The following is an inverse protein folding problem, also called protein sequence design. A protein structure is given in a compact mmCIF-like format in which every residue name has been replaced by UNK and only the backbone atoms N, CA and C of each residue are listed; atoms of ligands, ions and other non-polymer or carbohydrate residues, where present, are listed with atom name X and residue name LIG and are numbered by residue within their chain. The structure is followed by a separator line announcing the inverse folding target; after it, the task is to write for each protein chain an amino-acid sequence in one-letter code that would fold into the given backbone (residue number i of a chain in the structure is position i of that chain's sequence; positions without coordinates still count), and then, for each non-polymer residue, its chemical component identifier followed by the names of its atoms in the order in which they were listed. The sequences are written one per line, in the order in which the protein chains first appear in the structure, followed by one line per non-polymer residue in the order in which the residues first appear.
data_IF_533926077628
#
_entry.id   IF_533926077628
#
_cell.length_a   1.000
_cell.length_b   1.000
_cell.length_c   1.000
_cell.angle_alpha   90.00
_cell.angle_beta   90.00
_cell.angle_gamma   90.00
#
_symmetry.space_group_name_H-M   'P 1'
#
loop_
_entity.id
_entity.type
_entity.pdbx_description
1 polymer ?
#
# COMPACT_ATOMS: atom_id res chain seq x y z
N UNK A 1 -14.80 4.75 -17.39
CA UNK A 1 -14.22 3.68 -17.27
C UNK A 1 -12.67 3.53 -16.00
N UNK A 2 -12.95 3.39 -14.90
CA UNK A 2 -11.93 3.31 -13.71
C UNK A 2 -10.13 2.77 -14.49
N UNK A 3 -9.32 3.55 -14.09
CA UNK A 3 -8.32 2.80 -14.62
C UNK A 3 -6.86 3.05 -13.17
N UNK A 4 -6.21 1.48 -12.99
CA UNK A 4 -5.71 1.27 -11.78
C UNK A 4 -4.32 0.87 -12.08
N UNK A 5 -3.69 1.78 -11.73
CA UNK A 5 -2.04 1.34 -11.47
C UNK A 5 -1.86 0.79 -10.62
N UNK A 6 -0.36 0.27 -10.37
CA UNK A 6 0.03 -0.93 -9.31
C UNK A 6 -1.08 -2.21 -9.03
N UNK A 7 -1.55 -2.39 -10.43
CA UNK A 7 -2.93 -3.49 -10.12
C UNK A 7 -2.41 -4.65 -9.88
N UNK A 8 -1.03 -5.12 -10.18
CA UNK A 8 -0.86 -6.47 -9.78
C UNK A 8 0.36 -6.31 -8.69
N UNK A 9 0.28 -5.55 -7.66
CA UNK A 9 0.62 -5.41 -6.05
C UNK A 9 -0.42 -5.27 -5.34
N UNK A 10 0.03 -5.76 -3.87
CA UNK A 10 -1.26 -6.28 -2.96
C UNK A 10 -2.48 -5.27 -2.25
N UNK A 11 -2.57 -3.89 -2.44
CA UNK A 11 -3.66 -3.42 -2.54
C UNK A 11 -4.30 -3.04 -4.01
N UNK A 12 -3.79 -3.16 -5.64
CA UNK A 12 -4.40 -3.16 -6.61
C UNK A 12 -5.17 -4.81 -6.91
N UNK A 13 -4.39 -5.73 -6.80
CA UNK A 13 -4.91 -7.23 -6.99
C UNK A 13 -6.35 -6.63 -6.10
N UNK A 14 -6.40 -6.63 -4.95
CA UNK A 14 -7.42 -6.61 -4.36
C UNK A 14 -8.63 -5.53 -4.73
N UNK A 15 -7.88 -4.16 -5.22
CA UNK A 15 -9.16 -3.27 -5.43
C UNK A 15 -9.56 -3.59 -6.69
N UNK A 16 -8.91 -4.52 -7.61
CA UNK A 16 -9.34 -4.82 -9.05
C UNK A 16 -10.52 -5.96 -9.57
N UNK A 17 -9.76 -7.13 -7.95
CA UNK A 17 -10.83 -8.03 -7.48
C UNK A 17 -12.49 -7.56 -6.94
N UNK A 18 -12.43 -6.56 -7.00
CA UNK A 18 -13.14 -5.80 -5.49
C UNK A 18 -14.30 -5.06 -7.02
N UNK A 19 -13.74 -4.22 -7.42
CA UNK A 19 -14.31 -3.94 -8.70
C UNK A 19 -14.86 -4.49 -9.89
N UNK A 20 -14.28 -5.51 -9.90
CA UNK A 20 -14.70 -6.43 -11.42
C UNK A 20 -16.10 -7.17 -10.54
N UNK A 21 -16.05 -7.33 -9.29
CA UNK A 21 -16.93 -7.95 -8.74
C UNK A 21 -18.31 -7.21 -8.41
N UNK A 22 -18.05 -6.01 -8.66
CA UNK A 22 -19.31 -5.07 -9.11
C UNK A 22 -19.65 -4.65 -10.18
N UNK A 23 -18.74 -4.99 -10.89
CA UNK A 23 -19.44 -5.00 -12.66
C UNK A 23 -19.06 -3.50 -13.44
N UNK A 24 -17.75 -2.91 -12.36
CA UNK A 24 -17.12 -2.13 -12.92
C UNK A 24 -16.49 -2.31 -14.20
N UNK A 25 -16.19 -1.02 -15.55
CA UNK A 25 -15.26 -1.30 -16.09
C UNK A 25 -13.75 -1.09 -15.70
N UNK A 26 -13.37 -1.76 -15.65
CA UNK A 26 -11.21 -1.59 -14.99
C UNK A 26 -10.95 -1.73 -15.87
N UNK A 27 -9.69 -0.84 -15.94
CA UNK A 27 -8.02 -0.89 -17.07
C UNK A 27 -7.37 -1.28 -15.98
N UNK A 28 -6.22 -1.62 -15.92
CA UNK A 28 -5.24 -1.88 -15.34
C UNK A 28 -3.98 -1.98 -16.15
N UNK A 29 -3.19 -0.83 -15.46
CA UNK A 29 -1.79 -0.76 -16.14
C UNK A 29 -0.77 -1.31 -15.67
N UNK A 30 -0.07 -2.18 -16.56
CA UNK A 30 0.78 -3.15 -16.01
C UNK A 30 2.01 -2.99 -17.09
N UNK A 31 2.92 -3.31 -16.00
CA UNK A 31 4.52 -2.92 -17.18
C UNK A 31 4.13 -4.28 -18.12
N UNK A 32 5.33 -4.12 -19.08
CA UNK A 32 5.48 -5.19 -19.83
C UNK A 32 5.81 -6.50 -19.16
N UNK A 33 4.93 -7.50 -19.37
CA UNK A 33 5.47 -9.19 -18.72
C UNK A 33 5.55 -9.36 -17.54
N UNK A 34 4.78 -8.29 -16.91
CA UNK A 34 4.04 -8.84 -15.62
C UNK A 34 2.50 -8.88 -15.68
N UNK A 35 2.26 -9.43 -16.51
CA UNK A 35 0.95 -9.88 -16.64
C UNK A 35 0.66 -11.58 -16.07
N UNK A 36 2.05 -12.21 -16.29
CA UNK A 36 1.99 -13.25 -15.70
C UNK A 36 1.63 -14.10 -14.61
N UNK A 37 1.32 -12.82 -13.18
CA UNK A 37 0.53 -13.37 -12.16
C UNK A 37 -0.70 -12.69 -11.83
N UNK A 38 -1.59 -12.13 -12.94
CA UNK A 38 -2.59 -11.14 -13.68
C UNK A 38 -3.30 -12.30 -13.60
N UNK A 39 -4.46 -12.82 -12.41
CA UNK A 39 -5.65 -13.63 -12.39
C UNK A 39 -6.69 -13.37 -13.19
N UNK A 40 -6.75 -13.58 -14.91
CA UNK A 40 -8.28 -13.09 -15.69
C UNK A 40 -9.05 -13.03 -14.75
N UNK A 41 -9.37 -11.53 -14.39
CA UNK A 41 -10.58 -11.29 -14.19
C UNK A 41 -11.63 -11.07 -15.08
N UNK A 42 -12.33 -11.14 -15.36
CA UNK A 42 -13.69 -10.95 -16.44
C UNK A 42 -13.69 -9.38 -16.13
N UNK A 43 -14.34 -8.89 -16.74
CA UNK A 43 -14.62 -7.20 -17.15
C UNK A 43 -13.36 -6.41 -16.84
N UNK A 44 -12.07 -7.10 -16.74
CA UNK A 44 -10.77 -6.16 -16.54
C UNK A 44 -9.90 -6.34 -17.98
N UNK A 45 -9.74 -5.19 -18.35
CA UNK A 45 -8.45 -4.85 -19.74
C UNK A 45 -7.65 -4.49 -19.01
N UNK A 46 -6.29 -5.41 -19.54
CA UNK A 46 -5.38 -4.71 -19.37
C UNK A 46 -4.64 -4.23 -20.52
N UNK A 47 -3.52 -2.64 -19.60
CA UNK A 47 -2.76 -2.38 -20.81
C UNK A 47 -1.33 -2.13 -20.35
N UNK A 48 -0.36 -2.37 -21.11
CA UNK A 48 0.96 -2.36 -20.93
C UNK A 48 1.22 -0.45 -20.95
N UNK A 49 2.23 -0.26 -20.06
CA UNK A 49 3.15 0.90 -19.77
C UNK A 49 4.42 0.59 -18.47
N UNK A 50 5.43 1.79 -18.94
CA UNK A 50 5.93 2.15 -17.51
C UNK A 50 5.67 3.56 -17.58
N UNK A 51 6.10 3.72 -15.90
CA UNK A 51 6.17 5.44 -15.25
C UNK A 51 7.73 5.69 -16.09
N UNK A 52 8.36 5.00 -16.57
CA UNK A 52 9.70 5.57 -17.03
C UNK A 52 10.00 5.88 -18.90
N UNK A 53 8.35 5.37 -19.44
CA UNK A 53 7.75 5.29 -20.53
C UNK A 53 6.81 6.90 -20.88
N UNK A 54 7.03 7.95 -20.56
CA UNK A 54 5.63 8.71 -20.26
C UNK A 54 4.74 8.36 -22.11
N UNK A 55 5.50 8.11 -22.85
CA UNK A 55 4.77 8.17 -24.50
C UNK A 55 3.85 6.76 -24.27
N UNK A 56 3.81 5.99 -23.07
CA UNK A 56 2.56 4.87 -22.73
C UNK A 56 1.82 5.63 -22.19
N UNK A 57 1.47 6.64 -21.56
CA UNK A 57 0.35 7.02 -20.66
C UNK A 57 -1.17 7.44 -21.59
N UNK A 58 -0.70 8.33 -22.62
CA UNK A 58 -1.82 8.62 -23.23
C UNK A 58 -3.07 7.59 -24.13
N UNK A 59 -2.05 6.30 -24.14
CA UNK A 59 -2.82 5.27 -24.33
C UNK A 59 -3.26 4.52 -23.31
N UNK A 60 -3.38 4.55 -22.35
CA UNK A 60 -3.48 3.73 -20.93
C UNK A 60 -4.69 4.53 -20.57
N UNK A 61 -4.91 6.28 -20.13
CA UNK A 61 -5.65 7.30 -20.13
C UNK A 61 -6.87 7.42 -21.07
N UNK A 62 -6.87 6.88 -22.41
CA UNK A 62 -7.76 7.71 -23.04
C UNK A 62 -9.22 6.17 -22.97
N UNK A 63 -10.25 7.28 -22.50
CA UNK A 63 -11.81 7.02 -22.49
C UNK A 63 -11.68 6.53 -20.73
N UNK A 64 -10.40 7.40 -19.90
CA UNK A 64 -10.80 7.02 -18.23
C UNK A 64 -11.41 7.99 -17.61
N UNK A 65 -12.00 8.10 -17.00
CA UNK A 65 -12.71 8.88 -16.00
C UNK A 65 -11.79 9.14 -14.86
N UNK A 66 -11.61 7.89 -13.93
CA UNK A 66 -11.33 7.53 -12.74
C UNK A 66 -10.05 6.93 -12.92
N UNK A 67 -9.24 7.84 -11.55
CA UNK A 67 -7.76 6.66 -11.61
C UNK A 67 -7.74 6.57 -10.22
N UNK A 68 -6.92 5.11 -10.21
CA UNK A 68 -6.74 4.73 -8.77
C UNK A 68 -5.41 4.88 -8.73
N UNK A 69 -4.39 5.95 -8.22
CA UNK A 69 -2.59 6.28 -8.23
C UNK A 69 -2.13 5.39 -7.77
N UNK A 70 -1.20 4.26 -7.55
CA UNK A 70 -0.35 3.37 -6.63
C UNK A 70 0.85 3.24 -8.01
N UNK A 71 2.19 3.93 -7.39
CA UNK A 71 3.85 3.42 -8.03
C UNK A 71 4.16 3.23 -6.82
N UNK A 72 5.05 2.14 -7.00
CA UNK A 72 6.32 1.67 -5.82
C UNK A 72 6.60 2.62 -5.12
N UNK A 73 7.04 2.99 -4.12
CA UNK A 73 8.36 3.52 -4.04
C UNK A 73 9.77 3.70 -4.51
N UNK A 74 10.12 4.39 -5.07
CA UNK A 74 11.27 4.56 -5.78
C UNK A 74 11.81 6.15 -5.97
N UNK A 75 12.88 6.00 -6.07
CA UNK A 75 14.20 7.55 -6.02
C UNK A 75 13.53 8.45 -7.05
N UNK A 76 12.71 8.29 -7.76
CA UNK A 76 12.24 8.96 -9.76
C UNK A 76 10.44 9.08 -9.08
N UNK A 77 10.04 8.16 -8.19
CA UNK A 77 8.72 8.21 -7.78
C UNK A 77 7.75 9.15 -7.83
N UNK A 78 8.38 10.62 -7.27
CA UNK A 78 7.24 11.91 -7.25
C UNK A 78 7.83 12.48 -8.70
N UNK A 79 8.74 12.09 -9.43
CA UNK A 79 8.69 12.89 -10.83
C UNK A 79 7.54 12.12 -11.31
N UNK A 80 7.66 10.88 -11.52
CA UNK A 80 6.66 9.81 -12.57
C UNK A 80 5.27 9.87 -12.08
N UNK A 81 4.67 10.14 -10.56
CA UNK A 81 3.62 10.56 -10.80
C UNK A 81 3.01 12.00 -11.31
N UNK A 82 3.93 13.11 -10.63
CA UNK A 82 3.86 14.20 -11.65
C UNK A 82 3.26 14.02 -13.18
N UNK A 83 4.36 13.58 -13.79
CA UNK A 83 4.40 13.28 -15.23
C UNK A 83 2.58 12.58 -15.33
N UNK A 84 2.61 11.49 -14.34
CA UNK A 84 1.47 10.75 -15.20
C UNK A 84 -0.03 11.46 -14.59
N UNK A 85 0.07 12.46 -13.61
CA UNK A 85 -0.81 13.23 -13.26
C UNK A 85 -1.35 14.50 -14.56
N UNK A 86 -0.10 14.72 -15.08
CA UNK A 86 -0.45 15.55 -16.17
C UNK A 86 -1.10 15.28 -17.60
N UNK A 87 -0.35 13.62 -17.76
CA UNK A 87 -1.01 13.10 -19.18
C UNK A 87 -2.51 12.61 -18.32
N UNK A 88 -2.94 12.74 -17.09
CA UNK A 88 -4.37 12.04 -16.78
C UNK A 88 -5.24 13.20 -16.90
N UNK A 89 -4.40 14.83 -16.65
CA UNK A 89 -5.27 15.89 -16.75
C UNK A 89 -5.69 16.27 -18.59
N UNK A 90 -4.28 15.76 -19.37
CA UNK A 90 -4.65 16.11 -20.95
C UNK A 90 -5.71 15.44 -21.47
N UNK A 91 -5.64 13.70 -20.71
CA UNK A 91 -6.87 13.30 -21.10
C UNK A 91 -8.44 13.31 -20.70
N UNK A 92 -8.28 14.13 -19.84
CA UNK A 92 -9.72 14.70 -19.27
C UNK A 92 -10.35 13.53 -18.29
N UNK A 93 -9.52 12.91 -17.73
CA UNK A 93 -9.70 12.49 -16.14
C UNK A 93 -10.57 13.35 -15.04
N UNK A 94 -11.45 13.04 -14.72
CA UNK A 94 -12.10 13.76 -13.53
C UNK A 94 -11.66 13.51 -12.19
N UNK A 95 -11.36 12.34 -11.88
CA UNK A 95 -11.13 12.39 -10.10
C UNK A 95 -9.95 11.31 -10.05
N UNK A 96 -8.57 11.74 -9.07
CA UNK A 96 -7.95 10.45 -8.54
C UNK A 96 -8.13 10.52 -7.31
N UNK A 97 -7.85 8.98 -7.25
CA UNK A 97 -7.92 8.78 -5.93
C UNK A 97 -6.55 7.60 -5.60
N UNK A 98 -5.55 8.53 -5.07
CA UNK A 98 -4.29 8.54 -5.21
C UNK A 98 -3.55 7.61 -3.42
N UNK A 99 -3.27 6.25 -3.77
CA UNK A 99 -2.61 5.81 -2.70
C UNK A 99 -1.36 6.71 -2.04
N UNK A 100 -1.57 7.70 -0.91
CA UNK A 100 -0.71 7.99 -0.20
C UNK A 100 -0.27 7.42 0.84
N UNK A 101 0.25 7.94 1.94
CA UNK A 101 0.89 7.57 3.00
C UNK A 101 0.42 8.21 4.45
N UNK A 102 0.45 7.51 5.65
CA UNK A 102 -0.23 8.35 6.66
C UNK A 102 1.01 9.28 7.63
N UNK A 103 0.42 10.76 7.61
CA UNK A 103 1.63 11.67 7.74
C UNK A 103 2.17 12.50 6.53
N UNK A 104 1.58 12.14 5.54
CA UNK A 104 2.02 12.82 3.91
C UNK A 104 2.19 14.27 4.30
N UNK A 105 3.07 14.84 3.72
CA UNK A 105 3.44 16.27 3.79
C UNK A 105 4.68 16.77 3.42
N UNK A 106 4.70 17.77 2.47
CA UNK A 106 5.72 18.29 1.76
C UNK A 106 6.82 19.03 2.16
N UNK A 107 6.51 19.24 3.70
CA UNK A 107 7.34 19.50 4.43
C UNK A 107 8.43 18.14 5.17
N UNK A 108 7.26 17.01 5.49
CA UNK A 108 8.12 15.88 6.21
C UNK A 108 9.52 16.29 6.08
N UNK A 109 9.93 15.28 7.19
CA UNK A 109 11.20 15.24 7.26
C UNK A 109 11.72 13.39 6.40
N UNK A 110 10.86 12.77 6.93
CA UNK A 110 10.85 11.50 6.11
C UNK A 110 10.48 11.26 4.30
N UNK A 111 11.24 10.83 3.83
CA UNK A 111 11.04 10.52 2.43
C UNK A 111 10.21 10.39 1.62
N UNK A 112 9.38 9.11 2.64
CA UNK A 112 7.90 8.58 2.16
C UNK A 112 7.11 9.68 2.37
N UNK A 113 6.55 10.13 3.23
CA UNK A 113 6.12 11.26 3.62
C UNK A 113 5.85 12.53 2.81
N UNK A 114 6.97 12.95 2.86
CA UNK A 114 7.50 14.05 1.91
C UNK A 114 7.46 13.89 0.29
N UNK A 115 7.82 13.27 -0.24
CA UNK A 115 7.21 12.63 -1.83
C UNK A 115 5.88 12.59 -2.05
N UNK A 116 5.21 11.42 -0.72
CA UNK A 116 3.56 11.68 -1.12
C UNK A 116 2.94 13.57 -0.83
N UNK A 117 3.22 13.81 -0.10
CA UNK A 117 2.91 15.09 0.23
C UNK A 117 2.71 16.40 -1.09
N UNK A 118 4.23 15.89 -1.20
CA UNK A 118 4.64 17.18 -2.85
C UNK A 118 3.64 16.29 -3.90
N UNK A 119 2.96 15.45 -4.19
CA UNK A 119 2.45 14.59 -5.55
C UNK A 119 0.84 14.87 -4.57
N UNK A 120 0.12 14.66 -3.38
CA UNK A 120 -0.87 15.46 -3.07
C UNK A 120 -0.84 17.04 -3.40
N UNK A 121 -0.53 17.50 -3.10
CA UNK A 121 0.12 19.48 -3.34
C UNK A 121 -0.47 19.33 -4.93
N UNK A 122 0.71 18.67 -5.91
CA UNK A 122 0.97 18.94 -6.98
C UNK A 122 -0.96 18.21 -7.79
N UNK A 123 -1.20 17.26 -7.27
CA UNK A 123 -2.90 16.91 -7.83
C UNK A 123 -3.66 18.26 -7.54
N UNK A 124 -4.03 18.99 -6.33
CA UNK A 124 -4.38 19.62 -6.12
C UNK A 124 -4.56 21.30 -6.75
N UNK A 125 -3.44 21.53 -6.99
CA UNK A 125 -2.73 22.19 -8.49
C UNK A 125 -3.03 22.15 -9.41
N UNK A 126 -3.33 20.84 -9.94
CA UNK A 126 -4.14 20.26 -11.20
C UNK A 126 -5.26 20.56 -11.62
N UNK A 127 -5.97 20.93 -10.43
CA UNK A 127 -7.50 21.04 -10.44
C UNK A 127 -8.45 20.19 -11.01
N UNK A 128 -7.87 18.98 -10.88
CA UNK A 128 -8.82 16.76 -10.69
C UNK A 128 -9.31 17.29 -9.40
N UNK A 129 -10.45 16.75 -9.69
CA UNK A 129 -11.11 16.19 -8.41
C UNK A 129 -10.35 14.98 -7.46
N UNK A 130 -10.11 14.92 -6.22
CA UNK A 130 -8.96 13.62 -5.76
C UNK A 130 -9.85 13.26 -4.43
N UNK A 131 -9.20 12.54 -4.18
CA UNK A 131 -8.74 12.07 -3.10
C UNK A 131 -8.10 10.97 -2.91
N UNK A 132 -7.49 11.24 -0.91
CA UNK A 132 -6.15 10.99 -0.68
C UNK A 132 -6.75 9.73 0.89
N UNK A 133 -6.20 8.50 -0.59
CA UNK A 133 -6.23 7.68 0.38
C UNK A 133 -4.17 7.66 1.69
N UNK A 134 -4.50 7.32 3.01
CA UNK A 134 -3.21 7.76 3.73
C UNK A 134 -2.94 6.64 4.56
N UNK A 135 -2.74 5.65 4.27
CA UNK A 135 -2.55 4.20 5.03
C UNK A 135 -1.51 4.43 5.77
N UNK A 136 -1.65 3.20 7.32
CA UNK A 136 -0.47 3.19 7.65
C UNK A 136 0.46 1.86 7.19
N UNK A 137 1.15 1.36 7.93
CA UNK A 137 2.14 0.16 7.78
C UNK A 137 1.09 -0.68 7.44
N UNK A 138 1.36 -1.76 5.86
CA UNK A 138 0.32 -2.91 5.53
C UNK A 138 0.96 -4.16 6.36
N UNK A 139 -0.33 -4.64 6.87
CA UNK A 139 -0.24 -6.40 7.81
C UNK A 139 0.74 -7.26 6.66
N UNK A 140 0.63 -7.09 5.11
CA UNK A 140 1.37 -7.82 4.55
C UNK A 140 2.79 -7.42 4.48
N UNK A 141 3.37 -6.31 5.31
CA UNK A 141 5.17 -5.88 4.93
C UNK A 141 5.25 -6.69 6.11
N UNK A 142 4.75 -7.90 7.22
CA UNK A 142 5.57 -8.63 7.33
C UNK A 142 5.74 -9.89 6.85
N UNK A 143 5.42 -10.35 5.78
CA UNK A 143 5.53 -11.44 4.93
C UNK A 143 6.55 -11.02 4.42
N UNK A 144 7.33 -10.04 4.50
CA UNK A 144 8.70 -9.81 3.96
C UNK A 144 9.70 -10.73 5.09
N UNK A 145 9.39 -10.76 6.23
CA UNK A 145 9.74 -11.20 7.09
C UNK A 145 10.13 -12.56 7.70
N UNK A 146 9.44 -13.38 6.48
CA UNK A 146 8.93 -14.73 6.39
C UNK A 146 9.65 -14.99 6.57
N UNK A 147 10.93 -15.06 6.03
CA UNK A 147 12.06 -16.38 5.74
C UNK A 147 12.49 -16.29 7.48
N UNK A 148 12.95 -15.31 7.78
CA UNK A 148 13.47 -15.82 9.41
C UNK A 148 12.65 -15.94 10.33
N UNK A 149 11.23 -15.34 9.98
CA UNK A 149 10.15 -16.04 10.89
C UNK A 149 10.07 -17.77 10.67
N UNK A 150 10.25 -18.38 9.92
CA UNK A 150 10.33 -19.47 9.49
C UNK A 150 11.13 -20.71 9.55
N UNK A 151 12.45 -20.14 9.54
CA UNK A 151 13.91 -20.59 9.63
C UNK A 151 13.85 -20.27 11.48
N UNK A 152 14.19 -19.29 11.90
CA UNK A 152 14.73 -18.89 13.10
C UNK A 152 13.62 -18.42 14.15
N UNK A 153 12.28 -18.63 13.47
CA UNK A 153 11.34 -17.74 14.84
C UNK A 153 11.60 -16.09 15.13
N UNK A 154 11.98 -15.82 14.05
CA UNK A 154 12.15 -14.38 14.59
C UNK A 154 11.52 -13.38 13.23
N UNK A 155 11.08 -12.30 14.52
CA UNK A 155 10.73 -11.05 13.43
C UNK A 155 11.62 -10.09 13.89
N UNK A 156 12.48 -9.39 13.07
CA UNK A 156 13.60 -8.23 13.40
C UNK A 156 13.13 -7.07 12.51
N UNK A 157 13.23 -6.09 13.60
CA UNK A 157 12.52 -4.70 12.83
C UNK A 157 13.26 -3.68 14.53
N UNK A 158 13.59 -2.68 13.69
CA UNK A 158 14.44 -1.50 14.72
C UNK A 158 13.24 -0.77 15.29
N UNK A 159 12.16 -1.09 15.80
CA UNK A 159 11.14 -0.28 15.94
C UNK A 159 10.76 -0.18 17.98
N UNK A 160 11.89 -1.11 18.28
CA UNK A 160 11.77 -1.01 19.83
C UNK A 160 10.42 -1.25 20.53
N UNK A 161 9.65 -0.84 21.51
CA UNK A 161 8.27 -0.77 21.94
C UNK A 161 7.63 0.35 21.07
N UNK A 162 7.61 1.20 19.99
CA UNK A 162 6.57 1.81 19.38
C UNK A 162 5.56 0.99 18.65
N UNK A 163 4.74 1.40 19.16
CA UNK A 163 3.32 1.06 18.77
C UNK A 163 2.83 1.49 17.02
N UNK A 164 2.28 1.05 16.30
CA UNK A 164 1.92 0.91 14.44
C UNK A 164 0.23 0.35 14.59
N UNK A 165 -0.45 1.33 14.23
CA UNK A 165 -1.55 1.30 13.79
C UNK A 165 -2.14 0.13 12.59
N UNK A 166 -1.34 -0.63 12.33
CA UNK A 166 -1.04 -1.53 11.20
C UNK A 166 -2.54 -1.64 10.22
N UNK A 167 -2.57 -1.93 9.41
CA UNK A 167 -3.82 -2.19 8.58
C UNK A 167 -3.58 -3.24 7.02
N UNK A 168 -5.04 -3.98 6.86
CA UNK A 168 -4.69 -4.69 5.81
C UNK A 168 -5.18 -4.33 4.76
N UNK A 169 -4.73 -4.76 3.75
CA UNK A 169 -4.31 -4.24 2.61
C UNK A 169 -5.68 -4.23 1.82
N UNK A 170 -6.72 -5.17 2.24
CA UNK A 170 -8.08 -5.19 1.91
C UNK A 170 -9.08 -4.10 2.32
N UNK A 171 -9.01 -3.44 3.36
CA UNK A 171 -9.41 -2.55 4.12
C UNK A 171 -9.12 -0.83 3.03
N UNK A 172 -7.84 -0.98 2.94
CA UNK A 172 -7.27 0.43 2.08
C UNK A 172 -8.06 -0.29 0.38
N UNK A 173 -8.13 -1.50 0.32
CA UNK A 173 -8.82 -1.33 -1.30
C UNK A 173 -10.66 -1.80 -1.30
N UNK A 174 -11.14 -1.83 0.03
CA UNK A 174 -12.66 -1.70 0.06
C UNK A 174 -12.54 -0.33 0.56
N UNK A 175 -11.87 0.87 1.21
CA UNK A 175 -12.01 2.17 1.27
C UNK A 175 -12.07 2.58 -0.67
N UNK A 176 -10.77 2.17 -1.30
CA UNK A 176 -10.93 2.82 -2.72
C UNK A 176 -11.97 2.48 -3.52
N UNK A 177 -12.74 1.35 -3.06
CA UNK A 177 -13.45 1.03 -4.11
C UNK A 177 -15.06 1.82 -3.85
N UNK A 178 -15.06 2.13 -2.41
CA UNK A 178 -16.11 3.37 -2.30
C UNK A 178 -15.88 4.23 -2.62
N UNK A 179 -14.08 4.93 -2.71
CA UNK A 179 -14.06 6.71 -3.28
C UNK A 179 -14.42 6.32 -4.89
N UNK A 180 -13.79 5.86 -5.53
CA UNK A 180 -14.24 5.35 -6.83
C UNK A 180 -15.33 5.17 -7.57
N UNK A 181 -16.38 4.68 -6.57
CA UNK A 181 -17.52 4.05 -7.44
C UNK A 181 -18.92 4.58 -6.37
N UNK A 182 -18.59 5.49 -5.59
CA UNK A 182 -19.59 6.75 -4.92
C UNK A 182 -19.36 7.85 -4.96
N UNK A 183 -20.57 8.93 -4.60
CA UNK A 183 -20.32 10.13 -4.44
C UNK A 183 -20.00 10.75 -3.17
N UNK A 184 -19.65 12.01 -3.02
CA UNK A 184 -19.41 12.64 -2.05
C UNK A 184 -17.82 12.39 -1.30
N UNK A 185 -16.93 11.82 -1.90
CA UNK A 185 -15.58 11.71 -1.51
C UNK A 185 -14.48 12.85 -1.99
N UNK A 186 -15.03 13.52 -3.71
CA UNK A 186 -14.09 14.54 -3.83
C UNK A 186 -13.53 15.20 -2.88
N UNK A 187 -12.23 15.49 -2.80
CA UNK A 187 -11.68 16.92 -1.65
C UNK A 187 -10.97 16.03 -0.56
N UNK A 188 -11.61 14.61 -0.01
CA UNK A 188 -11.44 14.18 1.44
C UNK A 188 -9.76 13.60 1.52
N UNK A 189 -9.65 13.78 2.21
CA UNK A 189 -8.08 12.78 3.26
C UNK A 189 -8.54 12.02 3.77
N UNK A 190 -8.34 10.83 3.73
CA UNK A 190 -8.68 9.57 4.73
C UNK A 190 -6.91 8.60 5.26
N UNK A 191 -7.26 8.89 6.54
CA UNK A 191 -6.01 8.17 7.32
C UNK A 191 -6.83 6.96 7.37
N UNK A 192 -6.20 5.86 7.05
CA UNK A 192 -6.66 4.50 6.86
C UNK A 192 -6.03 3.57 8.00
N UNK A 193 -6.36 3.04 9.24
CA UNK A 193 -6.15 2.23 9.93
C UNK A 193 -6.31 1.17 10.28
N UNK A 194 -5.30 0.51 10.83
CA UNK A 194 -6.38 -1.11 11.38
C UNK A 194 -6.78 -0.64 13.04
N UNK A 195 -7.63 -1.80 13.28
CA UNK A 195 -8.02 -1.26 14.86
C UNK A 195 -7.84 -1.07 15.82
N UNK A 196 -6.46 -1.81 16.44
CA UNK A 196 -5.39 -1.37 16.92
C UNK A 196 -4.11 -1.35 16.93
N UNK A 197 -3.48 -0.42 17.77
CA UNK A 197 -2.38 0.31 18.00
C UNK A 197 -1.08 -0.88 18.60
N UNK A 198 -0.70 -1.81 17.65
CA UNK A 198 0.25 -2.70 18.13
C UNK A 198 2.14 -2.68 18.25
N UNK A 199 2.24 -3.39 18.85
CA UNK A 199 4.67 -3.56 19.37
C UNK A 199 4.60 -4.73 18.18
N UNK A 200 5.97 -4.54 17.92
CA UNK A 200 6.11 -5.68 16.74
C UNK A 200 6.35 -6.94 18.00
N UNK A 201 6.20 -6.54 19.29
CA UNK A 201 6.16 -7.74 19.82
C UNK A 201 5.18 -8.39 20.33
N UNK A 202 4.14 -7.79 20.53
CA UNK A 202 2.47 -7.81 20.37
C UNK A 202 2.41 -8.98 19.19
N UNK A 203 2.82 -8.12 17.80
CA UNK A 203 2.18 -8.73 16.65
C UNK A 203 3.32 -10.55 16.77
N UNK A 204 4.23 -10.09 17.01
CA UNK A 204 5.36 -11.45 17.15
C UNK A 204 4.23 -12.75 17.98
N UNK A 205 3.73 -12.19 19.21
CA UNK A 205 3.31 -12.81 20.40
C UNK A 205 1.86 -13.15 19.82
N UNK A 206 1.41 -12.49 18.92
CA UNK A 206 -0.65 -12.93 18.10
C UNK A 206 0.09 -13.95 16.98
N UNK A 207 1.24 -13.75 16.60
CA UNK A 207 1.70 -15.08 15.49
C UNK A 207 2.21 -16.27 15.85
N UNK A 208 2.79 -16.29 17.02
CA UNK A 208 3.01 -17.25 17.89
C UNK A 208 1.63 -18.26 18.04
N UNK A 209 0.94 -17.64 18.75
CA UNK A 209 -0.33 -17.99 19.48
C UNK A 209 -0.93 -18.78 18.38
N UNK A 210 -1.19 -18.14 17.14
CA UNK A 210 -2.00 -18.94 15.71
C UNK A 210 -0.92 -19.90 15.33
N UNK A 211 0.24 -19.59 15.48
CA UNK A 211 0.79 -20.76 14.67
C UNK A 211 1.33 -21.78 15.17
N UNK A 212 1.05 -21.78 16.70
CA UNK A 212 1.20 -22.95 17.60
C UNK A 212 3.23 -23.04 17.84
N UNK A 213 3.51 -21.86 17.67
CA UNK A 213 5.39 -21.55 17.79
C UNK A 213 5.86 -20.85 17.93
N UNK A 214 6.94 -20.65 18.89
CA UNK A 214 7.32 -19.64 19.36
C UNK A 214 8.24 -18.19 18.35
N UNK A 215 7.47 -17.28 18.44
CA UNK A 215 7.93 -16.12 17.35
C UNK A 215 8.60 -14.67 18.30
N UNK A 216 9.49 -14.44 17.96
CA UNK A 216 10.12 -13.43 18.88
C UNK A 216 10.73 -11.94 18.18
N UNK A 217 10.13 -10.74 18.85
CA UNK A 217 10.47 -10.01 18.32
C UNK A 217 11.68 -9.50 18.83
N UNK A 218 13.23 -9.00 17.72
CA UNK A 218 14.30 -8.58 18.43
C UNK A 218 14.43 -7.48 18.06
N UNK A 219 14.91 -6.30 18.46
CA UNK A 219 14.61 -4.92 18.23
C UNK A 219 15.97 -4.58 17.98
N UNK A 220 16.36 -4.61 16.38
CA UNK A 220 18.39 -4.40 15.54
C UNK A 220 18.14 -3.20 15.60
N UNK A 221 19.83 -3.28 15.86
CA UNK A 221 20.26 -1.44 15.54
C UNK A 221 19.60 -1.09 14.11
N UNK A 222 19.59 -0.26 13.81
CA UNK A 222 19.39 0.38 12.55
C UNK A 222 20.00 0.41 11.33
N UNK A 223 21.38 0.58 11.99
CA UNK A 223 22.95 -0.08 11.26
C UNK A 223 22.54 -1.89 10.52
N UNK A 224 22.36 -2.34 11.51
CA UNK A 224 22.59 -3.84 10.89
C UNK A 224 21.29 -3.98 10.41
N UNK A 225 20.00 -3.54 10.19
CA UNK A 225 18.25 -3.39 9.84
C UNK A 225 19.21 -3.25 8.09
N UNK A 226 19.67 -2.15 7.81
CA UNK A 226 20.04 -1.00 7.12
C UNK A 226 20.86 -2.16 5.88
N UNK A 227 22.20 -2.87 6.67
CA UNK A 227 22.86 -3.89 5.81
C UNK A 227 22.23 -5.28 5.25
N UNK A 228 21.24 -5.49 6.09
CA UNK A 228 20.36 -6.56 5.78
C UNK A 228 19.44 -6.01 4.60
N UNK A 229 18.76 -4.95 4.94
CA UNK A 229 17.91 -4.90 3.69
C UNK A 229 18.65 -4.79 2.35
N UNK A 230 19.68 -3.81 2.34
CA UNK A 230 20.64 -3.94 1.08
C UNK A 230 21.12 -4.96 0.53
N UNK A 231 21.39 -6.39 1.51
CA UNK A 231 21.65 -7.58 1.18
C UNK A 231 20.46 -8.51 0.35
N UNK A 232 19.54 -7.85 0.81
CA UNK A 232 18.09 -8.62 -0.08
C UNK A 232 18.11 -7.65 -1.24
N UNK A 233 19.23 -6.54 -1.65
CA UNK A 233 18.89 -6.01 -2.99
C UNK A 233 17.87 -5.12 -2.97
N UNK A 234 17.22 -4.47 -2.03
CA UNK A 234 16.46 -3.06 -2.06
C UNK A 234 17.60 -1.73 -2.22
N UNK A 235 17.01 -1.64 -2.79
CA UNK A 235 17.71 0.56 -3.42
C UNK A 235 18.16 0.71 -2.29
N UNK A 236 19.05 1.59 -1.88
CA UNK A 236 19.48 2.61 -1.06
C UNK A 236 18.92 3.89 -0.85
N UNK A 237 18.00 4.13 -1.48
CA UNK A 237 17.15 5.53 -1.10
C UNK A 237 15.86 4.75 -0.61
N UNK A 238 15.25 3.76 -0.75
CA UNK A 238 13.84 3.01 -0.36
C UNK A 238 14.54 2.34 1.08
N UNK A 239 15.83 1.99 1.36
CA UNK A 239 16.22 1.62 2.67
C UNK A 239 16.30 2.52 3.39
N UNK A 240 17.02 3.62 2.90
CA UNK A 240 16.76 4.69 4.24
C UNK A 240 15.19 5.37 4.29
N UNK A 241 14.29 5.02 3.24
CA UNK A 241 12.84 5.47 3.73
C UNK A 241 12.07 4.54 4.49
N UNK A 242 12.69 3.24 4.42
CA UNK A 242 12.34 2.30 5.48
C UNK A 242 12.48 2.81 6.90
N UNK A 243 13.79 2.76 6.84
CA UNK A 243 14.82 3.45 8.08
C UNK A 243 13.51 4.64 8.57
N UNK A 244 13.77 5.46 8.30
CA UNK A 244 12.97 6.61 8.48
C UNK A 244 11.24 6.36 9.04
N UNK A 245 10.89 5.28 8.59
CA UNK A 245 9.26 4.68 8.80
C UNK A 245 9.66 4.37 9.78
N UNK A 246 10.39 3.50 10.31
CA UNK A 246 11.06 2.75 11.79
C UNK A 246 11.12 3.80 12.91
N UNK A 247 11.88 4.81 12.35
CA UNK A 247 12.14 6.00 13.85
C UNK A 247 10.50 6.64 13.71
N UNK A 248 10.15 6.64 12.87
CA UNK A 248 8.35 7.58 13.31
C UNK A 248 7.79 6.36 14.53
N UNK A 249 7.99 4.97 13.58
CA UNK A 249 7.12 4.07 14.66
C UNK A 249 7.71 4.04 16.29
N UNK A 250 9.00 4.02 16.33
CA UNK A 250 9.58 4.00 17.41
C UNK A 250 10.01 5.30 18.49
N UNK A 251 9.14 6.13 17.84
CA UNK A 251 8.60 8.01 18.12
C UNK A 251 7.57 7.64 18.93
N UNK A 252 6.40 6.26 18.21
CA UNK A 252 5.23 6.62 18.73
C UNK A 252 4.19 7.51 17.74
N UNK A 253 4.64 8.15 16.89
CA UNK A 253 4.37 8.91 15.69
C UNK A 253 2.75 8.05 14.62
N UNK A 254 2.69 6.82 14.62
CA UNK A 254 2.14 5.85 13.62
C UNK A 254 1.42 4.98 14.63
N UNK A 255 1.00 5.37 15.83
CA UNK A 255 0.32 4.66 16.90
C UNK A 255 -1.56 5.00 16.73
N UNK A 256 -1.78 6.32 15.96
CA UNK A 256 -3.22 6.80 15.78
C UNK A 256 -4.37 5.89 15.33
N UNK A 257 -5.59 5.26 15.99
CA UNK A 257 -6.31 4.70 15.62
C UNK A 257 -7.81 5.68 14.44
N UNK A 258 -7.89 5.15 13.85
CA UNK A 258 -9.16 5.82 12.93
C UNK A 258 -10.10 4.81 12.39
N UNK A 259 -11.62 5.62 12.42
CA UNK A 259 -12.45 5.03 12.21
C UNK A 259 -12.73 4.84 10.42
N UNK A 260 -12.08 5.35 10.10
CA UNK A 260 -12.08 5.37 8.21
C UNK A 260 -12.43 4.21 8.00
N UNK A 261 -11.81 3.33 7.99
CA UNK A 261 -12.38 1.75 7.35
C UNK A 261 -14.09 1.79 7.68
N UNK A 262 -14.51 2.03 8.45
CA UNK A 262 -16.39 1.94 9.17
C UNK A 262 -16.84 2.52 8.63
N UNK A 263 -16.24 4.04 8.74
CA UNK A 263 -17.10 5.57 8.05
C UNK A 263 -17.27 5.10 6.82
N UNK A 264 -16.04 4.53 5.84
CA UNK A 264 -16.59 4.81 4.19
C UNK A 264 -17.19 3.21 3.97
N UNK A 265 -17.16 2.54 4.97
CA UNK A 265 -17.47 1.02 4.30
C UNK A 265 -18.75 0.12 4.83
N UNK A 266 -18.88 1.24 5.90
CA UNK A 266 -19.92 0.27 7.10
C UNK A 266 -19.16 -1.42 7.64
N UNK A 267 -17.96 -1.17 7.12
CA UNK A 267 -17.50 -2.38 7.80
C UNK A 267 -16.41 -2.32 8.57
N UNK A 268 -16.20 -3.16 9.82
CA UNK A 268 -14.64 -2.53 10.65
C UNK A 268 -13.66 -3.10 9.96
N UNK A 269 -12.62 -2.47 10.21
CA UNK A 269 -10.83 -2.88 9.81
C UNK A 269 -10.73 -4.20 10.83
N UNK A 270 -10.08 -4.88 10.13
CA UNK A 270 -9.79 -6.51 10.02
C UNK A 270 -8.71 -5.88 11.44
N UNK A 271 -8.39 -6.78 12.43
CA UNK A 271 -7.37 -7.24 13.27
C UNK A 271 -6.38 -7.75 12.88
N UNK A 272 -5.78 -7.76 13.53
CA UNK A 272 -4.26 -8.25 13.26
C UNK A 272 -4.46 -9.97 13.63
N UNK A 273 -5.22 -10.33 14.27
CA UNK A 273 -5.39 -11.75 14.67
C UNK A 273 -6.39 -12.30 13.52
N UNK A 274 -6.57 -11.67 12.86
CA UNK A 274 -7.72 -12.49 11.90
C UNK A 274 -6.53 -12.56 10.72
N UNK A 275 -5.63 -11.35 10.28
CA UNK A 275 -4.79 -11.37 9.22
C UNK A 275 -3.61 -12.75 10.00
N UNK A 276 -3.10 -12.87 11.27
CA UNK A 276 -2.32 -14.12 10.98
C UNK A 276 -2.63 -15.24 10.75
N UNK A 277 -4.26 -15.46 11.48
CA UNK A 277 -4.72 -17.26 11.04
C UNK A 277 -4.95 -17.10 9.60
N UNK A 278 -5.77 -15.95 8.88
CA UNK A 278 -5.93 -16.46 7.46
C UNK A 278 -3.90 -16.58 6.47
N UNK A 279 -3.20 -15.66 7.05
CA UNK A 279 -1.69 -16.15 6.62
C UNK A 279 -1.19 -17.24 7.11
N UNK A 280 -1.64 -17.81 8.14
CA UNK A 280 -0.69 -18.69 9.08
C UNK A 280 0.13 -20.00 8.35
N UNK A 281 -0.58 -20.27 6.94
CA UNK A 281 0.55 -21.27 6.44
C UNK A 281 1.80 -20.83 5.34
N UNK A 282 1.38 -19.32 4.73
CA UNK A 282 2.63 -18.64 4.62
C UNK A 282 3.75 -18.51 5.49
N UNK A 283 3.32 -18.52 6.56
CA UNK A 283 4.31 -18.07 7.95
C UNK A 283 5.02 -19.30 8.69
N UNK A 284 4.11 -20.63 8.17
CA UNK A 284 4.65 -21.86 8.41
C UNK A 284 5.46 -22.20 7.24
N UNK A 285 6.11 -21.04 5.83
CA UNK A 285 6.76 -22.12 5.03
C UNK A 285 5.88 -23.09 3.82
N UNK A 286 4.14 -23.38 4.18
CA UNK A 286 3.99 -24.10 3.28
C UNK A 286 3.34 -23.88 2.14
N UNK A 287 3.49 -23.65 0.83
CA UNK A 287 2.34 -23.15 -0.47
C UNK A 287 1.45 -22.92 0.25
N UNK A 288 0.50 -22.23 -0.24
CA UNK A 288 -0.53 -21.89 0.27
C UNK A 288 -1.40 -22.47 -1.30
N UNK A 289 -2.43 -23.49 -0.66
CA UNK A 289 -3.30 -24.01 -1.37
C UNK A 289 -3.89 -23.34 -1.89
N UNK A 290 -3.61 -22.80 -3.35
CA UNK A 290 -4.95 -21.82 -3.61
C UNK A 290 -6.11 -22.82 -3.70
N UNK A 291 -7.27 -22.26 -3.47
CA UNK A 291 -8.85 -22.64 -4.05
C UNK A 291 -9.47 -22.29 -5.35
#
# INVERSE_FOLDING_TARGET
MILITGATGNVGTELVKRLARRGEKVRAFVRRGSTRGAIPVRGVEFVEGDFNEPASFLPALAGIDRLFLLIPSGEHVERQQKEFVDAAKQSGVRQIAKLSQLGANEKARARFPKYHGAVESYIVKSGIGYTFLRPNLFMQALLNFRSAIVSQGILYAPAGNGRVSIVDVRDIAAVAERVLTEPGHEGKVYDITGPEGLTHGEMAATLSHRLGRTIKHVDVAPTAFREALLSFGLPHWQVEGVLEDYEQYRNGEASAIRSTVRDVTGEGARAFGQFAEEYAMKFLGQAANAP
#
